data_IF_743141950379
#
_entry.id   IF_743141950379
#
_cell.length_a   1.000
_cell.length_b   1.000
_cell.length_c   1.000
_cell.angle_alpha   90.00
_cell.angle_beta   90.00
_cell.angle_gamma   90.00
#
_symmetry.space_group_name_H-M   'P 1'
#
loop_
_entity.id
_entity.type
_entity.pdbx_description
1 polymer ?
#
# COMPACT_ATOMS: atom_id res chain seq x y z
N UNK A 1 -28.36 -24.24 -20.03
CA UNK A 1 -28.36 -23.71 -18.84
C UNK A 1 -27.07 -24.45 -17.95
N UNK A 2 -25.94 -23.61 -17.66
CA UNK A 2 -25.42 -24.13 -16.69
C UNK A 2 -25.16 -24.03 -15.23
N UNK A 3 -24.01 -24.80 -14.26
CA UNK A 3 -24.53 -25.03 -13.32
C UNK A 3 -24.10 -23.59 -12.58
N UNK A 4 -23.53 -22.66 -13.37
CA UNK A 4 -23.44 -21.14 -12.41
C UNK A 4 -25.00 -20.07 -12.85
N UNK A 5 -26.02 -20.88 -13.20
CA UNK A 5 -27.46 -20.55 -13.49
C UNK A 5 -28.30 -20.28 -12.01
N UNK A 6 -27.17 -21.57 -11.23
CA UNK A 6 -27.89 -21.99 -10.00
C UNK A 6 -27.44 -20.86 -8.98
N UNK A 7 -26.80 -19.65 -8.56
CA UNK A 7 -26.49 -18.48 -8.60
C UNK A 7 -26.76 -17.12 -8.43
N UNK A 8 -27.78 -17.30 -9.00
CA UNK A 8 -28.35 -16.01 -9.23
C UNK A 8 -28.89 -15.36 -7.90
N UNK A 9 -28.81 -15.53 -6.92
CA UNK A 9 -29.01 -14.71 -5.65
C UNK A 9 -30.55 -14.73 -5.39
N UNK A 10 -31.82 -15.89 -5.85
CA UNK A 10 -32.95 -15.98 -5.63
C UNK A 10 -32.92 -17.44 -5.11
N UNK A 11 -32.30 -18.09 -5.06
CA UNK A 11 -31.77 -19.70 -4.54
C UNK A 11 -30.67 -19.83 -4.11
N UNK A 12 -29.52 -19.71 -4.37
CA UNK A 12 -28.58 -19.74 -3.81
C UNK A 12 -27.18 -18.00 -4.03
N UNK A 13 -26.41 -18.09 -2.16
CA UNK A 13 -25.70 -16.87 -2.63
C UNK A 13 -24.67 -16.93 -4.09
N UNK A 14 -25.04 -15.82 -4.48
CA UNK A 14 -23.89 -15.69 -6.27
C UNK A 14 -22.16 -15.84 -5.59
N UNK A 15 -22.01 -15.83 -4.24
CA UNK A 15 -20.58 -15.75 -3.88
C UNK A 15 -20.62 -17.30 -2.98
N UNK A 16 -21.61 -18.16 -3.20
CA UNK A 16 -21.10 -19.69 -2.52
C UNK A 16 -21.05 -20.88 -3.08
N UNK A 17 -20.47 -21.09 -4.08
CA UNK A 17 -20.10 -22.41 -4.74
C UNK A 17 -19.68 -23.45 -4.69
N UNK A 18 -20.84 -24.38 -4.31
CA UNK A 18 -20.62 -25.84 -3.80
C UNK A 18 -18.89 -26.55 -3.59
N UNK A 19 -18.16 -26.31 -4.71
CA UNK A 19 -17.46 -26.71 -4.89
C UNK A 19 -16.03 -26.64 -3.55
N UNK A 20 -16.34 -26.35 -2.88
CA UNK A 20 -15.69 -25.75 -1.45
C UNK A 20 -16.65 -25.27 -0.33
N UNK A 21 -17.71 -25.98 -0.13
CA UNK A 21 -18.69 -25.79 0.67
C UNK A 21 -18.65 -23.97 1.39
N UNK A 22 -19.53 -23.60 2.09
CA UNK A 22 -19.67 -22.22 2.53
C UNK A 22 -18.50 -21.75 3.18
N UNK A 23 -17.57 -22.61 2.75
CA UNK A 23 -15.96 -22.17 3.81
C UNK A 23 -15.64 -20.76 2.89
N UNK A 24 -14.97 -19.82 3.67
CA UNK A 24 -14.76 -18.31 2.95
C UNK A 24 -13.30 -18.10 2.42
N UNK A 25 -12.70 -19.51 2.52
CA UNK A 25 -11.25 -19.95 1.20
C UNK A 25 -11.41 -19.40 0.03
N UNK A 26 -12.69 -19.57 -0.63
CA UNK A 26 -12.81 -18.49 -2.41
C UNK A 26 -12.81 -17.05 -1.81
N UNK A 27 -13.63 -16.37 -0.64
CA UNK A 27 -13.18 -15.09 -0.59
C UNK A 27 -11.88 -14.67 -0.04
N UNK A 28 -10.94 -15.54 0.33
CA UNK A 28 -9.87 -14.48 1.18
C UNK A 28 -8.67 -15.36 -0.19
N UNK A 29 -9.16 -16.31 -1.39
CA UNK A 29 -8.15 -16.50 -2.42
C UNK A 29 -8.41 -14.75 -3.11
N UNK A 30 -9.48 -14.38 -2.97
CA UNK A 30 -9.39 -13.24 -3.75
C UNK A 30 -8.64 -11.66 -3.34
N UNK A 31 -7.96 -11.99 -2.12
CA UNK A 31 -7.17 -11.10 -1.23
C UNK A 31 -5.68 -11.54 -1.47
N UNK A 32 -5.42 -12.82 -1.72
CA UNK A 32 -4.08 -13.08 -2.31
C UNK A 32 -3.81 -12.48 -3.79
N UNK A 33 -4.48 -12.29 -4.72
CA UNK A 33 -4.51 -11.85 -5.50
C UNK A 33 -4.21 -9.99 -5.48
N UNK A 34 -4.64 -9.32 -4.18
CA UNK A 34 -4.34 -8.41 -4.18
C UNK A 34 -2.92 -7.93 -3.75
N UNK A 35 -2.67 -8.82 -2.91
CA UNK A 35 -1.13 -9.09 -1.99
C UNK A 35 0.01 -9.34 -3.14
N UNK A 36 -0.55 -10.08 -4.14
CA UNK A 36 0.94 -10.95 -5.19
C UNK A 36 1.33 -9.71 -5.68
N UNK A 37 -0.48 -8.52 -6.66
CA UNK A 37 -0.11 -7.89 -7.45
C UNK A 37 0.29 -6.48 -6.60
N UNK A 38 0.17 -5.48 -5.72
CA UNK A 38 0.46 -5.01 -4.81
C UNK A 38 1.78 -4.88 -3.93
N UNK A 39 2.15 -6.24 -3.64
CA UNK A 39 3.60 -6.04 -2.93
C UNK A 39 3.36 -5.82 -1.47
N UNK A 40 2.14 -5.66 -1.25
CA UNK A 40 1.26 -5.21 0.19
C UNK A 40 1.60 -6.42 1.25
N UNK A 41 2.98 -5.20 2.48
CA UNK A 41 2.83 -6.06 3.39
C UNK A 41 2.56 -5.42 4.57
N UNK A 42 2.00 -5.46 5.68
CA UNK A 42 1.82 -4.86 7.27
C UNK A 42 3.07 -5.73 8.42
N UNK A 43 3.49 -4.45 9.03
CA UNK A 43 4.29 -5.71 10.29
C UNK A 43 4.31 -4.27 11.45
N UNK A 44 2.95 -4.51 12.82
CA UNK A 44 3.26 -3.26 13.30
C UNK A 44 4.33 -3.70 14.34
N UNK A 45 4.74 -4.57 14.73
CA UNK A 45 6.38 -4.05 15.75
C UNK A 45 7.34 -3.30 14.88
N UNK A 46 7.33 -3.79 13.70
CA UNK A 46 8.37 -2.61 13.24
C UNK A 46 7.80 -1.41 12.14
N UNK A 47 6.36 -1.08 12.40
CA UNK A 47 5.60 0.44 12.38
C UNK A 47 5.82 0.12 10.54
N UNK A 48 5.47 -0.82 9.91
CA UNK A 48 5.95 -1.33 8.66
C UNK A 48 4.85 -1.05 7.55
N UNK A 49 4.84 -0.42 7.05
CA UNK A 49 3.91 -0.72 5.77
C UNK A 49 4.90 -1.23 4.43
N UNK A 50 4.50 -1.48 3.56
CA UNK A 50 5.16 -2.13 2.69
C UNK A 50 4.10 -2.29 1.16
N UNK A 51 4.72 -1.38 0.26
CA UNK A 51 4.23 -1.65 -1.33
C UNK A 51 4.99 -1.81 -2.58
N UNK A 52 4.65 -2.85 -2.72
CA UNK A 52 5.42 -3.33 -4.01
C UNK A 52 4.89 -3.51 -5.57
N UNK A 53 4.67 -3.11 -6.20
CA UNK A 53 3.34 -3.82 -7.26
C UNK A 53 4.25 -3.76 -8.74
N UNK A 54 4.02 -5.17 -8.95
CA UNK A 54 3.74 -6.12 -9.85
C UNK A 54 3.52 -5.41 -11.47
N UNK A 55 2.04 -4.75 -11.17
CA UNK A 55 1.69 -4.46 -12.54
C UNK A 55 1.73 -2.48 -11.90
N UNK A 56 1.44 -2.16 -13.18
CA UNK A 56 0.99 -0.56 -13.30
C UNK A 56 2.19 0.67 -12.40
N UNK A 57 3.41 -0.30 -12.14
CA UNK A 57 4.34 0.23 -11.17
C UNK A 57 4.56 2.07 -11.13
N UNK A 58 4.25 2.42 -12.31
CA UNK A 58 4.30 4.10 -12.60
C UNK A 58 3.63 4.90 -11.88
N UNK A 59 1.89 3.97 -12.33
CA UNK A 59 0.69 4.61 -11.93
C UNK A 59 -0.09 3.58 -10.82
N UNK A 60 -0.04 3.61 -9.90
CA UNK A 60 -0.37 2.23 -8.88
C UNK A 60 -1.15 3.28 -7.77
N UNK A 61 -2.34 2.18 -7.75
CA UNK A 61 -2.96 2.54 -6.52
C UNK A 61 -4.17 1.34 -6.00
N UNK A 62 -4.28 1.24 -4.34
CA UNK A 62 -4.08 0.02 -4.17
C UNK A 62 -4.83 0.05 -2.20
N UNK A 63 -6.14 -0.78 -2.32
CA UNK A 63 -6.36 -0.66 -0.83
C UNK A 63 -5.24 -1.18 0.05
N UNK A 64 -5.86 -0.99 0.99
CA UNK A 64 -4.70 -1.89 2.35
C UNK A 64 -5.70 -1.39 3.57
N UNK A 65 -5.01 -2.60 4.76
CA UNK A 65 -5.49 -2.88 5.83
C UNK A 65 -4.30 -2.55 6.49
N UNK A 66 -4.10 -2.19 7.94
CA UNK A 66 -3.18 -1.80 8.81
C UNK A 66 -4.22 -2.50 10.33
N UNK A 67 -3.31 -2.30 11.59
CA UNK A 67 -4.12 -2.89 13.11
C UNK A 67 -5.30 -2.41 13.00
N UNK A 68 -5.31 -0.73 13.06
CA UNK A 68 -6.79 -0.51 13.48
C UNK A 68 -7.36 0.75 12.66
N UNK A 69 -7.00 0.02 11.52
CA UNK A 69 -7.55 1.26 9.89
C UNK A 69 -7.13 0.61 8.68
N UNK A 70 -7.47 1.74 7.79
CA UNK A 70 -7.60 1.28 6.34
C UNK A 70 -7.78 2.30 5.50
N UNK A 71 -6.94 2.23 4.32
CA UNK A 71 -7.01 3.30 3.44
C UNK A 71 -6.45 2.58 2.07
N UNK A 72 -6.18 3.65 1.28
CA UNK A 72 -5.76 3.55 -0.12
C UNK A 72 -4.06 4.31 -0.29
N UNK A 73 -3.34 3.70 -0.37
CA UNK A 73 -2.06 4.01 -1.11
C UNK A 73 -2.01 4.22 -2.57
N UNK A 74 -1.40 5.34 -2.89
CA UNK A 74 -1.40 5.91 -3.99
C UNK A 74 -0.03 6.14 -4.82
N UNK A 75 0.74 5.56 -5.75
CA UNK A 75 1.77 6.26 -6.10
C UNK A 75 2.06 6.34 -7.80
N UNK A 76 2.67 7.71 -7.75
CA UNK A 76 3.41 7.97 -9.23
C UNK A 76 4.41 7.76 -9.49
N UNK A 77 5.56 7.18 -9.99
CA UNK A 77 6.87 6.89 -10.80
C UNK A 77 7.19 7.75 -11.93
N UNK A 78 8.07 8.64 -12.09
CA UNK A 78 8.32 9.40 -12.99
C UNK A 78 10.07 9.10 -13.14
N UNK A 79 10.65 9.24 -14.58
CA UNK A 79 12.01 8.99 -14.32
C UNK A 79 12.99 9.88 -13.15
N UNK A 80 12.64 11.16 -12.96
CA UNK A 80 13.01 12.29 -12.20
C UNK A 80 12.28 12.75 -10.88
N UNK A 81 11.58 12.10 -10.65
CA UNK A 81 10.18 11.40 -9.21
C UNK A 81 9.85 10.63 -9.03
N UNK A 82 9.38 10.39 -7.55
CA UNK A 82 8.32 9.68 -6.85
C UNK A 82 7.54 10.32 -6.35
N UNK A 83 6.10 10.51 -6.10
CA UNK A 83 5.23 10.73 -5.20
C UNK A 83 4.54 9.39 -4.91
N UNK A 84 4.01 9.16 -3.13
CA UNK A 84 3.57 8.57 -3.10
C UNK A 84 2.49 9.02 -1.87
N UNK A 85 1.54 8.19 -1.71
CA UNK A 85 0.88 9.25 -0.77
C UNK A 85 -0.17 7.71 -0.05
N UNK A 86 0.11 7.99 1.63
CA UNK A 86 -0.94 6.80 2.41
C UNK A 86 -1.91 7.64 2.99
N UNK A 87 -3.30 7.28 2.86
CA UNK A 87 -4.67 8.30 2.99
C UNK A 87 -5.47 7.08 4.29
N UNK A 88 -5.57 7.48 5.41
CA UNK A 88 -6.71 6.58 5.55
C UNK A 88 -7.89 6.69 6.04
N UNK A 89 -9.50 5.97 5.42
CA UNK A 89 -10.18 6.37 5.16
C UNK A 89 -11.09 5.85 6.48
N UNK A 90 -10.96 5.17 7.25
CA UNK A 90 -11.26 4.79 8.40
C UNK A 90 -9.97 4.13 9.93
N UNK A 91 -10.53 4.80 10.87
CA UNK A 91 -9.64 4.17 11.59
C UNK A 91 -8.55 5.03 12.10
N UNK A 92 -7.40 4.69 12.75
CA UNK A 92 -5.90 5.40 12.55
C UNK A 92 -5.00 3.98 11.77
N UNK A 93 -4.43 4.94 11.25
CA UNK A 93 -2.80 3.48 10.72
C UNK A 93 -1.56 4.53 11.32
N UNK A 94 -0.93 3.37 12.13
CA UNK A 94 0.69 3.72 12.75
C UNK A 94 1.56 3.14 11.61
N UNK A 95 2.33 4.67 11.18
CA UNK A 95 3.45 3.73 10.34
C UNK A 95 4.38 4.61 11.26
N UNK A 96 5.94 4.40 10.59
CA UNK A 96 7.29 4.56 11.03
C UNK A 96 7.93 4.28 10.00
N UNK A 97 7.08 3.26 8.96
CA UNK A 97 8.26 3.06 7.85
C UNK A 97 7.89 2.72 6.49
N UNK A 98 8.32 3.33 5.53
CA UNK A 98 7.66 3.08 4.39
C UNK A 98 8.31 2.51 3.40
N UNK A 99 8.00 1.54 3.05
CA UNK A 99 9.00 0.46 1.97
C UNK A 99 8.12 0.66 0.41
N UNK A 100 8.96 0.95 -0.29
CA UNK A 100 8.41 1.35 -1.41
C UNK A 100 8.96 0.61 -2.70
N UNK A 101 8.29 -0.18 -3.96
CA UNK A 101 9.30 -0.73 -4.86
C UNK A 101 10.50 0.05 -5.60
N UNK A 102 11.51 -0.02 -6.04
CA UNK A 102 12.37 0.60 -6.23
C UNK A 102 12.05 0.81 -7.79
N UNK A 103 13.17 1.80 -8.49
CA UNK A 103 12.52 1.84 -10.30
C UNK A 103 14.26 1.96 -10.22
N UNK A 104 14.20 1.14 -11.91
CA UNK A 104 15.49 0.33 -12.32
C UNK A 104 16.62 1.19 -12.57
N UNK A 105 16.46 2.44 -12.74
CA UNK A 105 17.72 3.47 -13.36
C UNK A 105 17.83 4.57 -11.57
N UNK A 106 17.38 4.57 -10.84
CA UNK A 106 17.79 5.25 -9.77
C UNK A 106 18.96 4.61 -9.04
N UNK A 107 20.37 5.01 -8.64
CA UNK A 107 21.14 4.44 -7.91
C UNK A 107 21.24 4.68 -6.39
N UNK A 108 21.04 5.93 -5.97
CA UNK A 108 20.27 6.53 -4.54
C UNK A 108 18.77 7.11 -4.95
N UNK A 109 18.33 7.73 -3.89
CA UNK A 109 17.04 8.93 -3.84
C UNK A 109 17.19 8.98 -2.34
N UNK A 110 16.77 10.25 -2.40
CA UNK A 110 16.27 11.29 -1.60
C UNK A 110 15.30 12.01 -1.22
N UNK A 111 14.56 11.98 -0.11
CA UNK A 111 13.33 12.83 0.40
C UNK A 111 13.29 14.30 0.07
N UNK A 112 12.66 14.66 -0.87
CA UNK A 112 12.34 15.68 -1.16
C UNK A 112 11.66 16.36 -0.36
N UNK A 113 10.23 15.95 -0.21
CA UNK A 113 9.64 16.40 0.29
C UNK A 113 8.55 15.45 1.29
N UNK A 114 8.54 15.68 2.90
CA UNK A 114 7.53 14.59 3.43
C UNK A 114 6.23 15.51 3.88
N UNK A 115 5.26 14.95 3.86
CA UNK A 115 4.32 16.21 4.76
C UNK A 115 3.27 14.98 5.69
N UNK A 116 2.44 15.40 6.81
CA UNK A 116 2.30 14.72 7.71
C UNK A 116 0.88 14.78 7.56
N UNK A 117 0.04 14.21 8.60
CA UNK A 117 -1.41 13.94 8.69
C UNK A 117 -1.90 15.28 9.22
N UNK A 118 -0.89 16.11 10.03
CA UNK A 118 -1.61 17.39 10.10
C UNK A 118 -1.20 18.84 9.17
N UNK A 119 -0.58 18.27 7.81
CA UNK A 119 -0.11 18.99 6.43
C UNK A 119 1.23 19.76 7.04
N UNK A 120 2.08 19.22 8.09
CA UNK A 120 3.49 20.09 8.54
C UNK A 120 3.93 19.18 7.48
N UNK A 121 5.44 19.59 7.55
CA UNK A 121 6.87 19.39 6.86
C UNK A 121 7.34 18.37 7.98
N UNK A 122 7.81 17.04 7.51
CA UNK A 122 8.34 16.23 8.27
C UNK A 122 10.28 16.10 8.11
N UNK A 123 10.90 16.73 8.86
CA UNK A 123 11.88 17.10 8.95
C UNK A 123 12.70 16.38 9.19
N UNK A 124 12.38 15.02 9.84
CA UNK A 124 13.60 13.63 10.01
C UNK A 124 13.49 12.89 8.81
N UNK A 125 12.74 12.64 7.72
CA UNK A 125 12.21 11.73 6.86
C UNK A 125 13.75 11.38 6.26
N UNK A 126 13.85 10.13 6.42
CA UNK A 126 15.22 9.11 5.71
C UNK A 126 14.73 8.42 4.86
N UNK A 127 15.71 8.42 3.72
CA UNK A 127 15.59 7.33 2.73
C UNK A 127 16.65 6.34 2.85
N UNK A 128 16.84 4.77 2.95
CA UNK A 128 17.58 4.06 2.51
C UNK A 128 17.32 3.20 1.77
N UNK A 129 18.65 2.72 0.72
CA UNK A 129 17.89 1.75 0.10
C UNK A 129 18.07 -0.23 0.91
N UNK A 130 16.78 -0.77 0.37
CA UNK A 130 16.81 -1.88 0.59
C UNK A 130 16.58 -3.05 -0.34
N UNK A 131 17.54 -3.81 -0.74
CA UNK A 131 17.53 -4.29 -1.89
C UNK A 131 16.84 -3.93 -3.09
N UNK A 132 15.73 -4.35 -3.87
CA UNK A 132 14.81 -3.69 -4.64
C UNK A 132 13.79 -2.61 -4.33
N UNK A 133 13.52 -2.14 -3.22
CA UNK A 133 13.38 -1.21 -2.92
C UNK A 133 13.53 0.09 -2.11
N UNK A 134 12.91 1.45 -1.68
CA UNK A 134 13.56 2.65 -1.05
C UNK A 134 12.48 2.57 -0.19
N UNK A 135 13.48 2.20 1.49
CA UNK A 135 12.59 2.39 2.74
C UNK A 135 12.96 3.75 3.25
N UNK A 136 11.83 4.25 3.25
CA UNK A 136 11.60 6.06 3.86
C UNK A 136 11.19 5.61 5.90
N UNK A 137 11.88 6.24 6.32
CA UNK A 137 11.91 6.36 7.50
C UNK A 137 11.63 7.53 7.82
N UNK A 138 10.43 7.95 8.76
CA UNK A 138 9.84 9.12 9.23
C UNK A 138 10.86 9.44 10.23
N UNK A 139 11.35 8.98 10.93
CA UNK A 139 12.60 8.74 12.20
C UNK A 139 11.20 9.13 13.59
N UNK A 140 10.02 8.74 13.13
CA UNK A 140 9.38 8.87 14.17
C UNK A 140 7.95 8.17 14.13
N UNK A 141 7.03 7.38 14.81
CA UNK A 141 5.61 6.66 14.64
C UNK A 141 4.46 8.02 14.27
N UNK A 142 4.40 7.80 12.83
CA UNK A 142 2.96 8.89 12.39
C UNK A 142 1.98 8.15 12.72
N UNK A 143 1.10 9.07 13.25
CA UNK A 143 -0.73 8.32 13.87
C UNK A 143 -1.24 9.24 12.60
N UNK A 144 -2.14 8.69 11.53
CA UNK A 144 -2.83 8.75 10.40
C UNK A 144 -4.27 8.47 10.52
N UNK A 145 -4.95 9.68 11.09
CA UNK A 145 -6.42 9.29 11.57
C UNK A 145 -7.05 9.36 10.34
N UNK A 146 -8.33 8.76 10.25
CA UNK A 146 -9.49 9.01 9.61
C UNK A 146 -9.75 10.27 8.74
N UNK A 147 -9.33 10.47 7.13
CA UNK A 147 -9.59 11.80 6.24
C UNK A 147 -8.22 12.23 6.58
N UNK A 148 -7.32 11.57 6.80
CA UNK A 148 -5.94 12.44 6.89
C UNK A 148 -4.87 11.22 5.92
N UNK A 149 -3.58 12.18 5.33
CA UNK A 149 -2.57 11.59 4.43
C UNK A 149 -1.49 12.10 4.69
N UNK A 150 -0.46 10.72 4.49
CA UNK A 150 1.12 11.22 4.20
C UNK A 150 1.62 11.31 2.87
N UNK A 151 2.14 12.56 2.73
CA UNK A 151 2.49 12.62 1.12
C UNK A 151 4.06 12.54 1.28
N UNK A 152 4.60 11.97 0.43
CA UNK A 152 6.05 11.87 0.14
C UNK A 152 6.43 12.14 -0.69
N UNK A 153 7.46 12.62 -1.61
CA UNK A 153 8.23 12.95 -2.84
C UNK A 153 10.01 12.76 -2.65
N UNK A 154 9.90 11.24 -3.52
CA UNK A 154 11.44 11.41 -3.75
C UNK A 154 11.97 11.77 -4.89
N UNK A 155 13.36 12.08 -5.10
CA UNK A 155 14.26 12.35 -6.18
C UNK A 155 15.20 11.48 -6.01
N UNK A 156 15.76 11.09 -7.47
CA UNK A 156 17.07 10.17 -7.65
C UNK A 156 17.92 11.29 -6.87
N UNK A 157 19.08 10.69 -6.36
CA UNK A 157 20.72 11.21 -5.49
C UNK A 157 21.37 11.60 -6.64
N UNK A 158 21.52 12.68 -7.28
CA UNK A 158 22.31 12.88 -8.54
C UNK A 158 23.82 12.32 -7.86
N UNK A 159 25.15 12.32 -8.56
CA UNK A 159 26.09 10.96 -8.39
C UNK A 159 27.16 12.33 -8.62
#
# INVERSE_FOLDING_TARGET
KGARDRYDGARRNPWNEVECGSHYARALASWSVLLALSGYRYSAPERRLTFMPRVNAERFQCFFTAGSGWGTFIQRSEKASRVARLETHYGEVRVGRLKLRKDADWKGALVLSATGPDGKHLSNCQVNREDQAWLVDFGEELVVPSGKAVDIKLVPQEV
#
